data_IF_988838708949
#
_entry.id   IF_988838708949
#
_cell.length_a   1.000
_cell.length_b   1.000
_cell.length_c   1.000
_cell.angle_alpha   90.00
_cell.angle_beta   90.00
_cell.angle_gamma   90.00
#
_symmetry.space_group_name_H-M   'P 1'
#
loop_
_entity.id
_entity.type
_entity.pdbx_description
1 polymer ?
#
# COMPACT_ATOMS: atom_id res chain seq x y z
N UNK A 1 1.69 36.77 -9.65
CA UNK A 1 2.43 34.92 -9.55
C UNK A 1 2.31 33.87 -8.82
N UNK A 2 1.58 33.17 -9.52
CA UNK A 2 1.67 31.59 -8.29
C UNK A 2 2.25 30.44 -8.22
N UNK A 3 2.55 29.45 -7.61
CA UNK A 3 2.85 28.24 -7.24
C UNK A 3 2.03 27.63 -6.58
N UNK A 4 1.98 26.18 -7.57
CA UNK A 4 0.97 25.19 -6.82
C UNK A 4 1.88 23.82 -6.80
N UNK A 5 2.17 22.80 -5.50
CA UNK A 5 2.96 21.95 -5.11
C UNK A 5 1.71 21.10 -5.66
N UNK A 6 1.97 19.70 -6.33
CA UNK A 6 1.58 18.74 -7.17
C UNK A 6 2.12 18.07 -6.84
N UNK A 7 2.97 17.42 -5.96
CA UNK A 7 4.20 16.30 -6.04
C UNK A 7 3.88 14.98 -5.65
N UNK A 8 2.02 14.63 -5.27
CA UNK A 8 1.95 13.41 -5.33
C UNK A 8 2.45 12.82 -4.10
N UNK A 9 2.26 11.47 -4.57
CA UNK A 9 2.51 10.29 -3.27
C UNK A 9 3.78 9.26 -3.63
N UNK A 10 4.49 8.22 -2.78
CA UNK A 10 5.31 7.57 -2.99
C UNK A 10 4.86 6.13 -2.06
N UNK A 11 4.80 5.14 -2.09
CA UNK A 11 4.57 3.97 -1.42
C UNK A 11 5.02 3.27 -0.37
N UNK A 12 4.66 3.20 0.53
CA UNK A 12 4.95 3.14 2.03
C UNK A 12 5.51 1.89 2.27
N UNK A 13 6.80 1.74 2.30
CA UNK A 13 7.73 0.93 2.43
C UNK A 13 6.91 -0.14 3.67
N UNK A 14 7.18 -1.51 4.04
CA UNK A 14 7.21 -2.18 5.11
C UNK A 14 8.61 -2.02 5.80
N UNK A 15 8.96 -1.96 7.26
CA UNK A 15 10.38 -2.28 7.73
C UNK A 15 10.22 -3.64 7.65
N UNK A 16 11.78 -4.08 6.72
CA UNK A 16 12.97 -5.30 6.44
C UNK A 16 11.73 -5.93 5.36
N UNK A 17 10.59 -4.90 4.35
CA UNK A 17 10.78 -5.60 3.15
C UNK A 17 11.05 -4.27 1.86
N UNK A 18 12.48 -3.56 1.62
CA UNK A 18 12.92 -2.95 0.70
C UNK A 18 12.35 -3.35 -0.90
N UNK A 19 11.81 -2.12 -1.63
CA UNK A 19 11.34 -2.99 -2.60
C UNK A 19 12.57 -3.15 -3.43
N UNK A 20 13.16 -3.99 -4.16
CA UNK A 20 13.77 -3.91 -5.11
C UNK A 20 12.89 -4.64 -6.25
N UNK A 21 11.88 -4.32 -6.89
CA UNK A 21 10.83 -4.24 -7.93
C UNK A 21 10.92 -5.25 -8.75
N UNK A 22 11.81 -7.20 -7.55
CA UNK A 22 12.46 -7.92 -8.71
C UNK A 22 11.29 -9.26 -7.78
N UNK A 23 11.40 -9.38 -6.58
CA UNK A 23 10.72 -10.15 -5.82
C UNK A 23 9.93 -9.43 -4.60
N UNK A 24 10.67 -8.44 -4.22
CA UNK A 24 9.38 -7.27 -3.15
C UNK A 24 9.30 -5.92 -4.33
N UNK A 25 7.72 -6.10 -4.56
CA UNK A 25 7.66 -5.48 -5.13
C UNK A 25 6.31 -4.21 -4.52
N UNK A 26 6.36 -2.78 -4.84
CA UNK A 26 5.09 -1.90 -4.57
C UNK A 26 4.55 -2.35 -5.66
N UNK A 27 3.36 -1.32 -6.07
CA UNK A 27 2.53 -1.30 -6.49
C UNK A 27 2.85 -1.31 -8.46
N UNK A 28 4.00 -1.01 -8.43
CA UNK A 28 4.98 -0.49 -9.82
C UNK A 28 5.36 -1.75 -10.22
N UNK A 29 6.27 -2.38 -9.52
CA UNK A 29 6.82 -3.64 -9.94
C UNK A 29 5.67 -4.83 -10.23
N UNK A 30 4.46 -4.93 -9.38
CA UNK A 30 3.39 -5.93 -9.30
C UNK A 30 2.89 -5.35 -10.86
N UNK A 31 2.69 -4.23 -11.17
CA UNK A 31 2.41 -4.51 -12.77
C UNK A 31 3.58 -4.65 -14.09
N UNK A 32 4.09 -4.78 -13.65
CA UNK A 32 5.61 -4.92 -14.86
C UNK A 32 6.23 -6.61 -14.19
N UNK A 33 5.61 -7.67 -13.77
CA UNK A 33 5.86 -8.79 -13.38
C UNK A 33 6.14 -9.48 -15.26
N UNK A 34 6.93 -9.87 -15.50
CA UNK A 34 6.95 -10.90 -16.73
C UNK A 34 6.63 -12.22 -17.08
N UNK A 35 6.08 -12.41 -16.14
CA UNK A 35 5.29 -13.93 -16.51
C UNK A 35 4.87 -14.28 -14.85
N UNK A 36 3.57 -14.88 -15.39
CA UNK A 36 2.42 -15.07 -13.84
C UNK A 36 3.39 -16.53 -12.84
N UNK A 37 4.04 -15.61 -12.20
CA UNK A 37 4.53 -16.30 -11.16
C UNK A 37 3.01 -17.20 -10.44
N UNK A 38 3.92 -18.46 -9.68
CA UNK A 38 2.57 -19.70 -8.84
C UNK A 38 2.19 -19.35 -8.01
N UNK A 39 3.09 -18.86 -6.84
CA UNK A 39 2.23 -17.96 -6.07
C UNK A 39 3.15 -16.72 -5.53
N UNK A 40 1.67 -15.44 -4.91
CA UNK A 40 1.59 -14.37 -4.64
C UNK A 40 1.26 -14.19 -3.37
N UNK A 41 2.15 -13.19 -2.62
CA UNK A 41 1.95 -12.69 -1.39
C UNK A 41 1.02 -11.62 -1.63
N UNK A 42 0.61 -10.76 -1.26
CA UNK A 42 0.40 -9.76 -0.73
C UNK A 42 0.04 -8.80 0.53
N UNK A 43 0.52 -8.34 0.97
CA UNK A 43 1.20 -7.55 2.42
C UNK A 43 -0.20 -6.18 2.05
N UNK A 44 -1.15 -6.28 2.69
CA UNK A 44 -2.31 -5.13 2.65
C UNK A 44 -3.54 -5.24 2.08
N UNK A 45 -4.95 -5.47 2.47
CA UNK A 45 -5.83 -5.82 2.06
C UNK A 45 -6.81 -4.75 2.01
N UNK A 46 -6.17 -3.53 1.34
CA UNK A 46 -6.53 -1.89 0.73
C UNK A 46 -7.23 -2.29 -0.59
N UNK A 47 -7.32 -1.31 -1.32
CA UNK A 47 -7.58 -1.20 -2.54
C UNK A 47 -6.81 -1.72 -3.78
N UNK A 48 -5.70 -1.43 -3.14
CA UNK A 48 -4.53 -1.30 -4.53
C UNK A 48 -4.11 -3.10 -4.11
N UNK A 49 -4.26 -3.49 -3.09
CA UNK A 49 -3.92 -4.98 -3.05
C UNK A 49 -4.53 -6.02 -2.99
N UNK A 50 -6.02 -5.73 -3.43
CA UNK A 50 -7.64 -6.69 -3.75
C UNK A 50 -7.22 -6.17 -5.07
N UNK A 51 -6.96 -5.18 -5.80
CA UNK A 51 -7.00 -5.35 -7.30
C UNK A 51 -6.11 -5.96 -8.07
N UNK A 52 -4.96 -5.72 -7.64
CA UNK A 52 -3.19 -6.56 -7.82
C UNK A 52 -3.26 -7.94 -7.54
N UNK A 53 -4.11 -7.99 -6.60
CA UNK A 53 -4.72 -10.13 -6.21
C UNK A 53 -5.19 -10.43 -6.86
N UNK A 54 -6.41 -9.81 -7.18
CA UNK A 54 -7.40 -10.34 -8.05
C UNK A 54 -6.84 -10.54 -9.53
N UNK A 55 -6.17 -9.36 -9.90
CA UNK A 55 -5.46 -9.40 -11.67
C UNK A 55 -4.83 -10.75 -11.57
N UNK A 56 -3.80 -11.53 -10.53
CA UNK A 56 -2.66 -11.74 -10.76
C UNK A 56 -3.35 -13.57 -10.61
N UNK A 57 -4.29 -13.63 -9.22
CA UNK A 57 -5.05 -14.16 -9.26
C UNK A 57 -5.94 -15.07 -10.20
N UNK A 58 -6.97 -14.61 -11.43
CA UNK A 58 -7.40 -14.56 -13.07
C UNK A 58 -6.67 -14.75 -13.46
N UNK A 59 -4.90 -14.67 -13.21
CA UNK A 59 -3.85 -14.98 -14.73
C UNK A 59 -3.20 -16.25 -14.24
N UNK A 60 -3.74 -16.58 -12.89
CA UNK A 60 -3.34 -18.47 -12.43
C UNK A 60 -2.30 -18.57 -11.75
N UNK A 61 -2.49 -17.18 -10.95
CA UNK A 61 -1.64 -17.60 -9.71
C UNK A 61 -2.39 -17.95 -8.22
N UNK A 62 -1.87 -18.39 -6.90
CA UNK A 62 -1.84 -18.89 -6.02
C UNK A 62 -1.80 -17.63 -5.01
N UNK A 63 -2.67 -16.81 -4.47
CA UNK A 63 -2.56 -15.60 -4.02
C UNK A 63 -3.26 -15.80 -2.68
N UNK A 64 -2.58 -15.32 -1.99
CA UNK A 64 -2.39 -14.31 -0.46
C UNK A 64 -2.42 -13.42 0.15
N UNK A 65 -3.72 -13.08 0.54
CA UNK A 65 -3.54 -11.46 1.42
C UNK A 65 -3.17 -11.60 2.84
N UNK A 66 -2.42 -11.02 3.58
CA UNK A 66 -2.22 -10.97 4.66
C UNK A 66 -2.24 -9.30 5.22
N UNK A 67 -3.37 -9.21 6.19
CA UNK A 67 -3.81 -7.76 6.35
C UNK A 67 -3.65 -7.43 7.92
N UNK A 68 -2.91 -6.69 8.43
CA UNK A 68 -2.75 -6.22 10.16
C UNK A 68 -3.82 -5.96 10.80
N UNK A 69 -4.69 -5.00 9.68
CA UNK A 69 -6.04 -4.55 10.75
C UNK A 69 -7.26 -6.26 10.89
N UNK A 70 -7.91 -6.17 11.85
CA UNK A 70 -8.74 -7.26 12.35
C UNK A 70 -10.35 -6.92 10.80
N UNK A 71 -10.25 -5.63 10.49
CA UNK A 71 -11.63 -5.42 9.85
C UNK A 71 -10.86 -5.56 8.52
N UNK A 72 -11.93 -5.94 7.44
CA UNK A 72 -11.85 -5.81 6.08
C UNK A 72 -12.36 -4.72 5.65
N UNK A 73 -11.54 -4.05 4.28
CA UNK A 73 -12.20 -2.57 4.19
C UNK A 73 -12.83 -2.05 4.92
N UNK A 74 -12.36 -1.68 6.40
CA UNK A 74 -12.98 -0.55 7.49
C UNK A 74 -13.77 0.73 7.11
N UNK A 75 -13.38 1.44 5.97
CA UNK A 75 -13.63 2.61 5.39
C UNK A 75 -14.85 2.30 4.54
N UNK A 76 -15.00 0.86 4.12
CA UNK A 76 -16.14 0.69 3.04
C UNK A 76 -17.20 0.34 4.42
N UNK A 77 -18.53 0.29 3.42
CA UNK A 77 -19.91 0.23 4.40
C UNK A 77 -19.65 -1.61 4.57
N UNK A 78 -20.15 -1.34 5.35
CA UNK A 78 -19.89 -3.20 6.47
C UNK A 78 -20.69 -3.85 5.67
N UNK A 79 -22.05 -3.46 4.70
CA UNK A 79 -22.51 -4.70 4.45
C UNK A 79 -21.79 -5.20 2.73
N UNK A 80 -21.15 -3.77 2.09
CA UNK A 80 -20.32 -3.78 0.62
C UNK A 80 -18.89 -5.13 1.31
N UNK A 81 -18.37 -4.63 2.32
CA UNK A 81 -17.38 -5.13 2.76
C UNK A 81 -17.43 -6.24 3.04
N UNK A 82 -18.58 -7.01 3.68
CA UNK A 82 -19.04 -8.56 3.91
C UNK A 82 -19.21 -9.28 2.19
N UNK A 83 -19.89 -8.88 1.23
CA UNK A 83 -20.42 -8.98 0.32
C UNK A 83 -18.76 -9.18 -0.45
N UNK A 84 -17.79 -8.21 -0.65
CA UNK A 84 -16.97 -8.26 -1.61
C UNK A 84 -16.10 -9.42 -0.88
N UNK A 85 -15.48 -9.70 0.52
CA UNK A 85 -15.04 -10.18 1.08
C UNK A 85 -15.60 -11.79 0.76
N UNK A 86 -16.55 -12.35 1.00
CA UNK A 86 -17.23 -13.44 0.33
C UNK A 86 -17.01 -13.74 -1.40
N UNK A 87 -17.10 -12.32 -1.81
CA UNK A 87 -16.72 -12.67 -3.64
C UNK A 87 -15.46 -12.97 -3.67
N UNK A 88 -14.39 -12.47 -3.09
CA UNK A 88 -12.77 -12.64 -3.18
C UNK A 88 -12.88 -13.60 -3.27
N UNK A 89 -13.07 -14.12 -1.59
CA UNK A 89 -12.51 -15.46 -1.24
C UNK A 89 -13.18 -16.67 -2.08
N UNK A 90 -14.40 -16.71 -2.65
CA UNK A 90 -14.57 -17.74 -3.48
C UNK A 90 -14.29 -17.80 -4.87
N UNK A 91 -13.46 -16.42 -5.78
CA UNK A 91 -12.51 -16.44 -6.37
C UNK A 91 -11.49 -16.75 -6.04
N UNK A 92 -11.16 -17.53 -4.99
CA UNK A 92 -10.12 -17.78 -4.46
C UNK A 92 -8.63 -17.09 -3.74
N UNK A 93 -9.21 -16.07 -3.62
CA UNK A 93 -7.76 -14.96 -2.46
C UNK A 93 -8.30 -15.64 -1.38
N UNK A 94 -7.03 -16.18 -0.89
CA UNK A 94 -6.42 -16.43 0.34
C UNK A 94 -6.47 -15.56 1.14
N UNK A 95 -7.63 -14.55 1.82
CA UNK A 95 -7.50 -13.46 2.83
C UNK A 95 -7.54 -13.76 4.13
N UNK A 96 -6.06 -13.28 5.16
CA UNK A 96 -5.99 -13.47 6.52
C UNK A 96 -6.27 -12.17 6.95
N UNK A 97 -7.24 -11.86 8.03
CA UNK A 97 -7.28 -10.23 8.38
C UNK A 97 -6.50 -10.76 10.23
N UNK A 98 -6.01 -9.13 10.77
CA UNK A 98 -5.60 -9.45 11.95
C UNK A 98 -4.22 -9.82 12.42
N UNK A 99 -3.33 -10.44 11.17
CA UNK A 99 -2.23 -10.96 11.31
C UNK A 99 -0.83 -9.91 11.65
N UNK A 100 -0.06 -10.72 12.43
CA UNK A 100 1.00 -10.06 12.78
C UNK A 100 2.26 -9.97 12.10
N UNK A 101 2.63 -9.52 11.11
CA UNK A 101 3.56 -9.67 10.01
C UNK A 101 5.29 -9.37 11.20
N UNK A 102 5.81 -10.62 10.62
CA UNK A 102 7.18 -10.58 11.15
C UNK A 102 8.08 -10.43 10.21
N UNK A 103 8.95 -11.33 10.52
CA UNK A 103 10.51 -11.14 9.24
C UNK A 103 9.94 -11.64 8.14
N UNK A 104 10.71 -10.84 6.88
CA UNK A 104 10.54 -10.90 5.55
C UNK A 104 11.76 -11.15 5.20
N UNK A 105 11.93 -12.30 4.39
CA UNK A 105 13.58 -12.82 4.10
C UNK A 105 13.61 -13.11 3.02
N UNK A 106 14.31 -12.08 2.19
CA UNK A 106 14.08 -12.86 0.34
C UNK A 106 15.18 -13.60 0.23
N UNK A 107 14.59 -14.74 -0.61
CA UNK A 107 15.85 -15.65 -0.74
C UNK A 107 16.57 -15.32 -2.21
N UNK A 108 16.77 -16.40 -2.85
CA UNK A 108 17.34 -15.85 -4.59
C UNK A 108 16.04 -15.83 -5.44
N UNK A 109 15.11 -16.65 -5.22
CA UNK A 109 13.84 -16.33 -6.37
C UNK A 109 12.69 -16.57 -5.64
N UNK A 110 12.79 -16.35 -4.14
CA UNK A 110 11.60 -16.36 -3.55
C UNK A 110 11.10 -15.13 -2.60
N UNK A 111 10.30 -15.17 -1.99
CA UNK A 111 9.84 -14.72 -0.59
C UNK A 111 9.79 -15.09 0.46
N UNK A 112 10.36 -15.37 1.72
CA UNK A 112 9.43 -16.27 2.85
C UNK A 112 8.91 -14.80 4.04
N UNK A 113 7.68 -15.13 4.38
CA UNK A 113 6.84 -14.17 5.26
C UNK A 113 6.53 -14.86 6.31
N UNK A 114 6.98 -14.42 7.35
CA UNK A 114 6.69 -14.92 8.70
C UNK A 114 6.27 -14.06 9.07
N UNK A 115 4.62 -14.65 10.16
CA UNK A 115 3.73 -13.79 10.45
C UNK A 115 2.80 -14.80 11.81
N UNK A 116 2.34 -14.24 12.43
CA UNK A 116 1.65 -14.69 13.62
C UNK A 116 0.19 -14.61 13.28
N UNK A 117 -1.17 -15.38 13.11
CA UNK A 117 -2.09 -15.64 12.74
C UNK A 117 -3.22 -14.56 13.85
N UNK A 118 -4.42 -14.29 13.49
CA UNK A 118 -5.44 -14.42 14.36
C UNK A 118 -5.96 -15.06 15.62
N UNK A 119 -4.95 -16.10 15.75
CA UNK A 119 -5.10 -16.98 16.87
C UNK A 119 -4.25 -16.92 17.49
N UNK A 120 -3.27 -16.36 17.49
CA UNK A 120 -2.15 -16.28 18.20
C UNK A 120 -0.70 -17.36 17.64
N UNK A 121 -1.19 -18.11 16.68
CA UNK A 121 -0.41 -19.19 16.20
C UNK A 121 0.73 -18.77 15.01
N UNK A 122 2.31 -18.85 15.03
CA UNK A 122 2.84 -18.87 14.35
C UNK A 122 3.00 -19.24 12.62
N UNK A 123 2.99 -18.80 12.06
CA UNK A 123 2.37 -19.20 10.47
C UNK A 123 4.21 -18.92 9.66
N UNK A 124 4.14 -19.82 8.34
CA UNK A 124 5.57 -19.27 7.66
C UNK A 124 4.21 -19.16 6.11
N UNK A 125 4.77 -18.67 5.32
CA UNK A 125 4.57 -18.48 3.71
C UNK A 125 5.71 -18.62 2.93
N UNK A 126 5.46 -19.01 1.90
CA UNK A 126 6.93 -18.98 0.51
C UNK A 126 6.07 -18.07 -0.71
N UNK A 127 6.79 -17.19 -1.11
CA UNK A 127 5.82 -16.68 -2.70
C UNK A 127 6.80 -16.65 -3.41
N UNK A 128 6.63 -16.70 -4.66
CA UNK A 128 7.65 -16.87 -5.71
C UNK A 128 7.64 -14.70 -6.12
N UNK A 129 6.52 -14.49 -5.53
CA UNK A 129 7.06 -12.47 -5.53
C UNK A 129 5.76 -11.90 -4.03
N UNK A 130 6.34 -10.73 -3.68
CA UNK A 130 5.43 -10.06 -2.53
C UNK A 130 5.21 -8.82 -3.19
N UNK A 131 3.69 -8.31 -3.07
CA UNK A 131 3.22 -6.87 -3.30
C UNK A 131 3.24 -6.64 -1.60
N UNK A 132 3.98 -5.07 -1.86
CA UNK A 132 3.71 -4.52 -0.73
C UNK A 132 2.79 -3.10 -0.95
N UNK A 133 1.38 -3.38 -0.21
CA UNK A 133 0.36 -2.36 -0.49
C UNK A 133 -0.22 -1.87 1.00
N UNK A 134 0.86 -1.14 1.77
CA UNK A 134 0.43 -0.88 2.94
C UNK A 134 0.23 0.83 2.78
N UNK A 135 -0.31 1.40 1.98
CA UNK A 135 -0.58 2.97 2.04
C UNK A 135 0.34 3.48 1.18
N UNK A 136 0.69 5.07 1.55
CA UNK A 136 1.14 5.81 0.70
C UNK A 136 1.62 7.03 1.74
N UNK A 137 2.62 7.72 1.06
CA UNK A 137 3.03 8.36 1.50
C UNK A 137 3.31 10.00 0.81
N UNK A 138 3.25 11.00 1.29
CA UNK A 138 3.14 12.11 0.56
C UNK A 138 5.03 13.04 0.02
N UNK A 139 4.81 13.08 -0.81
CA UNK A 139 6.29 13.37 -1.81
C UNK A 139 6.37 14.74 -1.58
N UNK A 140 7.51 15.06 -0.31
CA UNK A 140 8.28 16.51 -0.14
C UNK A 140 9.70 16.29 0.14
N UNK A 141 10.38 15.01 -0.33
CA UNK A 141 11.73 14.97 -0.22
C UNK A 141 12.29 15.57 -1.92
N UNK A 142 13.01 16.31 -1.83
CA UNK A 142 13.81 17.21 -2.57
C UNK A 142 13.27 18.33 -3.27
N UNK A 143 12.15 18.80 -2.43
CA UNK A 143 11.48 19.27 -2.40
C UNK A 143 11.86 21.27 -1.70
N UNK A 144 12.36 20.96 -1.15
CA UNK A 144 13.67 22.00 -0.39
C UNK A 144 12.37 22.91 0.43
N UNK A 145 11.72 22.32 1.01
CA UNK A 145 10.66 23.21 1.79
C UNK A 145 11.01 23.43 3.13
N UNK A 146 11.80 23.31 3.82
CA UNK A 146 12.65 23.98 5.06
C UNK A 146 13.76 25.10 4.69
N UNK A 147 14.02 25.20 3.66
CA UNK A 147 14.75 26.14 3.14
C UNK A 147 13.95 27.45 2.73
N UNK A 148 13.01 27.47 2.15
CA UNK A 148 11.72 28.13 1.84
C UNK A 148 10.52 28.28 3.35
N UNK A 149 10.64 27.73 4.39
CA UNK A 149 10.27 28.18 5.20
C UNK A 149 8.44 27.27 5.02
N UNK A 150 8.41 26.71 4.17
CA UNK A 150 7.11 25.97 4.20
C UNK A 150 6.57 24.58 4.86
N UNK A 151 6.13 24.99 5.61
CA UNK A 151 5.38 23.99 6.89
C UNK A 151 4.84 22.35 6.34
N UNK A 152 4.99 21.54 7.11
CA UNK A 152 4.87 20.20 6.77
C UNK A 152 4.03 19.93 8.37
N UNK A 153 3.44 18.90 8.16
CA UNK A 153 2.96 18.30 9.39
C UNK A 153 3.44 16.88 10.16
N UNK A 154 3.39 16.68 11.03
CA UNK A 154 4.01 15.97 11.82
C UNK A 154 4.48 13.80 10.52
N UNK A 155 3.35 14.25 9.69
CA UNK A 155 3.20 12.94 8.78
C UNK A 155 3.64 13.24 7.05
N UNK A 156 4.37 14.74 7.30
CA UNK A 156 4.98 15.23 6.51
C UNK A 156 4.13 15.26 4.86
N UNK A 157 3.21 15.60 5.34
CA UNK A 157 2.40 16.33 4.48
C UNK A 157 2.43 18.14 4.43
N UNK A 158 2.25 18.47 3.48
CA UNK A 158 2.41 20.23 2.98
C UNK A 158 1.07 20.40 3.62
N UNK A 159 1.20 21.53 4.74
CA UNK A 159 0.15 21.66 5.75
C UNK A 159 -0.69 23.27 5.27
N UNK A 160 -1.79 22.87 4.80
CA UNK A 160 -2.81 23.73 3.96
C UNK A 160 -4.30 23.90 4.75
N UNK A 161 -4.60 25.49 4.49
CA UNK A 161 -6.18 25.93 4.67
C UNK A 161 -6.75 25.03 4.22
N UNK A 162 -8.14 25.43 4.11
CA UNK A 162 -9.83 25.19 3.96
C UNK A 162 -9.85 24.91 2.57
N UNK A 163 -8.93 26.58 1.73
CA UNK A 163 -8.76 26.49 0.33
C UNK A 163 -7.40 26.24 -0.30
N UNK A 164 -6.78 25.34 0.51
CA UNK A 164 -5.57 24.50 0.18
C UNK A 164 -4.28 25.58 0.14
N UNK A 165 -4.49 26.76 0.55
CA UNK A 165 -3.11 27.86 0.66
C UNK A 165 -2.16 26.95 1.59
N UNK A 166 -1.21 27.44 0.99
CA UNK A 166 0.38 27.07 2.43
C UNK A 166 0.09 28.13 3.55
N UNK A 167 1.04 28.75 4.14
CA UNK A 167 1.73 29.60 5.15
C UNK A 167 2.35 30.12 4.09
N UNK A 168 2.97 30.24 3.00
CA UNK A 168 3.83 31.16 2.04
C UNK A 168 2.53 31.82 1.27
N UNK A 169 2.50 32.95 0.52
CA UNK A 169 1.64 34.16 0.10
C UNK A 169 2.22 33.55 -1.37
N UNK A 170 0.63 33.46 -1.83
CA UNK A 170 0.81 32.78 -3.61
C UNK A 170 1.58 31.45 -3.42
N UNK A 171 1.58 30.45 -2.65
CA UNK A 171 1.97 29.29 -2.65
C UNK A 171 0.99 28.39 -2.46
N UNK A 172 0.55 27.49 -2.73
CA UNK A 172 -0.65 26.62 -2.56
C UNK A 172 -0.30 25.07 -2.33
N UNK A 173 -1.08 23.91 -2.37
CA UNK A 173 -0.75 22.38 -2.27
C UNK A 173 -1.95 21.47 -2.87
N UNK A 174 -1.83 20.53 -3.38
CA UNK A 174 -3.05 19.63 -3.96
C UNK A 174 -3.08 18.38 -4.05
N UNK A 175 -3.71 17.54 -3.91
CA UNK A 175 -3.44 16.44 -4.16
C UNK A 175 -3.01 15.08 -2.94
N UNK A 176 -2.49 14.44 -3.63
CA UNK A 176 -1.96 13.18 -2.12
C UNK A 176 -0.63 14.06 -1.56
N UNK A 177 -0.36 14.66 -1.89
CA UNK A 177 1.15 16.05 -0.63
C UNK A 177 0.44 16.52 0.11
N UNK A 178 -1.29 16.61 0.53
CA UNK A 178 -1.68 17.41 1.27
C UNK A 178 -3.10 16.18 1.96
N UNK A 179 -3.61 16.55 3.37
CA UNK A 179 -4.53 16.27 4.26
C UNK A 179 -5.54 16.05 2.86
N UNK A 180 -6.47 15.26 2.90
CA UNK A 180 -7.34 14.52 2.45
C UNK A 180 -7.53 12.83 1.42
N UNK A 181 -8.88 12.75 1.45
CA UNK A 181 -8.96 11.30 0.43
C UNK A 181 -7.87 11.28 -0.74
N UNK A 182 -6.78 10.43 -0.72
CA UNK A 182 -5.92 10.02 -1.67
C UNK A 182 -6.52 9.35 -3.19
N UNK A 183 -6.98 10.45 -3.87
CA UNK A 183 -7.87 9.96 -5.29
C UNK A 183 -7.62 10.51 -6.49
N UNK A 184 -7.44 10.44 -7.34
CA UNK A 184 -6.99 11.51 -8.37
C UNK A 184 -8.22 12.13 -9.13
N UNK A 185 -9.78 12.19 -8.10
CA UNK A 185 -10.70 12.90 -8.75
C UNK A 185 -10.44 13.86 -7.53
#
# INVERSE_FOLDING_TARGET
KHVIVATGSSARELPGAVFDEKLILSNAGALAIGSVPKKIGVIGAGVIGLEMGSVWRRLGAEVTVLEALPTFLGAVDEQIAKEAHKLFTKQGLAISLGVKIGTITPGKKDVTVEYVNDKGAAQKAVFDKLIVSIGRLPNTNGLNADAVGLKLDERGFIAVDGDCRTNLPNVWAVGDVVRGPMLAH
#
